data_IF_213664423648
#
_entry.id   IF_213664423648
#
_cell.length_a   1.000
_cell.length_b   1.000
_cell.length_c   1.000
_cell.angle_alpha   90.00
_cell.angle_beta   90.00
_cell.angle_gamma   90.00
#
_symmetry.space_group_name_H-M   'P 1'
#
loop_
_entity.id
_entity.type
_entity.pdbx_description
1 polymer ?
#
# COMPACT_ATOMS: atom_id res chain seq x y z
N UNK A 1 2.66 23.80 -14.04
CA UNK A 1 3.13 22.04 -14.91
C UNK A 1 2.46 21.41 -14.79
N UNK A 2 1.17 20.85 -14.81
CA UNK A 2 0.33 20.00 -14.19
C UNK A 2 0.66 18.49 -14.13
N UNK A 3 1.18 17.61 -13.43
CA UNK A 3 1.74 16.54 -13.75
C UNK A 3 0.65 15.33 -12.69
N UNK A 4 -0.02 14.94 -13.84
CA UNK A 4 -1.59 13.61 -13.56
C UNK A 4 -0.53 12.96 -12.20
N UNK A 5 -1.71 12.93 -11.20
CA UNK A 5 -0.95 11.77 -9.93
C UNK A 5 -1.08 10.62 -10.44
N UNK A 6 -1.53 10.16 -11.68
CA UNK A 6 -1.88 8.92 -12.05
C UNK A 6 -0.39 8.48 -12.54
N UNK A 7 0.44 9.65 -13.11
CA UNK A 7 1.70 9.39 -13.43
C UNK A 7 2.70 8.92 -12.13
N UNK A 8 2.78 9.54 -10.79
CA UNK A 8 3.32 9.35 -9.94
C UNK A 8 3.28 8.05 -9.54
N UNK A 9 1.99 7.96 -9.13
CA UNK A 9 1.59 6.00 -9.02
C UNK A 9 2.41 5.48 -10.05
N UNK A 10 2.45 5.46 -11.36
CA UNK A 10 3.13 4.90 -12.28
C UNK A 10 4.30 4.59 -12.28
N UNK A 11 5.48 5.73 -12.19
CA UNK A 11 7.10 6.20 -12.02
C UNK A 11 7.39 5.30 -11.10
N UNK A 12 6.36 5.40 -9.42
CA UNK A 12 6.49 4.93 -8.35
C UNK A 12 7.17 3.41 -8.61
N UNK A 13 5.75 2.36 -9.55
CA UNK A 13 5.41 1.18 -9.88
C UNK A 13 6.39 0.93 -10.55
N UNK A 14 7.10 1.68 -11.63
CA UNK A 14 7.92 1.59 -13.01
C UNK A 14 9.28 1.76 -12.50
N UNK A 15 9.46 2.01 -11.20
CA UNK A 15 10.90 2.02 -10.75
C UNK A 15 11.65 0.25 -10.61
N UNK A 16 12.33 -0.21 -11.39
CA UNK A 16 12.92 -1.74 -11.36
C UNK A 16 13.35 -2.13 -10.30
N UNK A 17 12.84 -2.36 -9.08
CA UNK A 17 13.05 -2.98 -8.07
C UNK A 17 14.61 -3.65 -8.17
N UNK A 18 15.75 -3.60 -8.02
CA UNK A 18 17.11 -4.10 -8.48
C UNK A 18 16.50 -5.79 -7.81
N UNK A 19 16.67 -6.60 -9.22
CA UNK A 19 16.36 -7.97 -9.22
C UNK A 19 17.29 -8.66 -8.19
N UNK A 20 17.51 -8.30 -6.97
CA UNK A 20 18.35 -9.35 -5.76
C UNK A 20 17.86 -10.76 -6.42
N UNK A 21 18.93 -11.53 -7.00
CA UNK A 21 18.61 -12.91 -7.36
C UNK A 21 18.67 -13.70 -6.02
N UNK A 22 17.51 -14.43 -5.36
CA UNK A 22 17.36 -14.90 -4.38
C UNK A 22 17.90 -15.75 -3.86
N UNK A 23 19.41 -15.66 -3.30
CA UNK A 23 20.59 -17.13 -3.22
C UNK A 23 19.10 -17.93 -3.32
N UNK A 24 19.83 -19.45 -4.50
CA UNK A 24 18.93 -20.49 -4.93
C UNK A 24 18.21 -21.07 -3.15
N UNK A 25 17.25 -21.58 -3.15
CA UNK A 25 17.11 -22.73 -2.21
C UNK A 25 17.75 -23.87 -1.85
N UNK A 26 18.51 -24.74 -0.93
CA UNK A 26 19.41 -25.88 -0.75
C UNK A 26 17.96 -27.11 -0.61
N UNK A 27 17.84 -28.08 -1.55
CA UNK A 27 17.15 -28.98 -1.74
C UNK A 27 17.64 -30.49 -1.17
N UNK A 28 16.81 -30.96 -0.27
CA UNK A 28 17.43 -32.14 0.39
C UNK A 28 16.62 -33.37 -0.05
N UNK A 29 17.00 -34.72 -0.11
CA UNK A 29 16.22 -35.59 -0.66
C UNK A 29 15.93 -36.22 0.61
N UNK A 30 14.77 -36.84 0.88
CA UNK A 30 14.42 -37.16 2.39
C UNK A 30 13.20 -37.89 1.87
N UNK A 31 12.93 -39.19 2.72
CA UNK A 31 11.95 -40.32 2.38
C UNK A 31 10.78 -39.53 3.21
N UNK A 32 9.70 -40.06 2.96
CA UNK A 32 8.54 -40.21 3.51
C UNK A 32 8.69 -39.71 5.17
N UNK A 33 9.25 -40.89 5.85
CA UNK A 33 9.42 -41.40 7.09
C UNK A 33 9.92 -40.58 7.85
N UNK A 34 11.10 -40.14 7.06
CA UNK A 34 12.33 -39.14 7.36
C UNK A 34 11.46 -37.40 7.72
N UNK A 35 10.37 -36.95 6.59
CA UNK A 35 9.68 -36.06 6.71
C UNK A 35 8.82 -35.83 7.54
N UNK A 36 8.55 -37.16 8.00
CA UNK A 36 7.14 -36.77 9.18
C UNK A 36 7.93 -36.67 10.22
N UNK A 37 9.26 -37.59 10.75
CA UNK A 37 9.99 -37.20 11.70
C UNK A 37 10.23 -35.61 11.43
N UNK A 38 11.10 -35.31 10.74
CA UNK A 38 11.68 -33.68 10.66
C UNK A 38 9.81 -32.99 11.16
N UNK A 39 8.67 -33.49 10.65
CA UNK A 39 7.55 -32.13 10.90
C UNK A 39 7.21 -32.54 12.09
N UNK A 40 7.40 -33.42 12.86
CA UNK A 40 7.32 -33.64 14.64
C UNK A 40 8.07 -33.04 15.43
N UNK A 41 9.69 -33.01 14.68
CA UNK A 41 10.83 -32.63 15.54
C UNK A 41 10.53 -30.53 15.25
N UNK A 42 9.81 -30.56 14.25
CA UNK A 42 9.71 -28.93 14.08
C UNK A 42 8.62 -28.36 14.79
N UNK A 43 7.17 -29.46 15.24
CA UNK A 43 6.23 -28.19 16.22
C UNK A 43 5.55 -27.82 15.32
N UNK A 44 5.29 -26.41 16.05
CA UNK A 44 4.88 -24.89 15.38
C UNK A 44 5.95 -24.65 14.18
N UNK A 45 6.95 -24.92 14.45
CA UNK A 45 7.87 -23.76 13.16
C UNK A 45 7.97 -24.85 11.85
N UNK A 46 7.90 -24.16 10.94
CA UNK A 46 8.01 -24.64 9.40
C UNK A 46 9.37 -25.60 9.47
N UNK A 47 8.84 -26.31 8.69
CA UNK A 47 10.30 -27.16 8.64
C UNK A 47 12.09 -26.27 7.81
N UNK A 48 11.67 -25.87 6.87
CA UNK A 48 12.62 -24.84 6.39
C UNK A 48 12.92 -24.38 7.72
N UNK A 49 12.77 -23.62 8.70
CA UNK A 49 13.18 -22.46 9.58
C UNK A 49 13.63 -23.83 11.13
N UNK A 50 13.05 -24.80 11.00
CA UNK A 50 13.70 -26.04 11.82
C UNK A 50 15.28 -26.67 11.26
N UNK A 51 15.02 -26.91 9.69
CA UNK A 51 16.36 -27.22 9.40
C UNK A 51 17.57 -26.40 9.61
N UNK A 52 17.51 -25.04 9.04
CA UNK A 52 18.30 -24.09 9.14
C UNK A 52 18.63 -23.27 10.92
N UNK A 53 17.78 -23.82 11.39
CA UNK A 53 17.92 -23.24 13.09
C UNK A 53 19.30 -24.91 13.47
N UNK A 54 18.92 -25.83 12.94
CA UNK A 54 20.12 -26.97 13.89
C UNK A 54 21.42 -27.17 12.46
N UNK A 55 20.68 -26.55 11.49
CA UNK A 55 22.28 -26.17 10.50
C UNK A 55 23.25 -25.75 10.81
N UNK A 56 22.64 -24.15 11.31
CA UNK A 56 23.30 -23.15 11.36
C UNK A 56 23.63 -22.26 12.67
N UNK A 57 22.95 -22.83 13.27
CA UNK A 57 22.92 -22.87 14.92
C UNK A 57 23.19 -21.08 15.39
N UNK A 58 24.09 -20.95 15.96
CA UNK A 58 24.81 -19.54 16.24
C UNK A 58 25.01 -18.63 14.77
N UNK A 59 25.47 -19.24 13.74
CA UNK A 59 25.88 -18.20 12.29
C UNK A 59 24.23 -18.33 11.68
N UNK A 60 23.12 -18.70 12.16
CA UNK A 60 21.79 -17.51 11.52
C UNK A 60 21.81 -16.50 11.50
N UNK A 61 21.96 -16.30 10.48
CA UNK A 61 21.59 -14.44 10.34
C UNK A 61 19.84 -14.34 10.74
N UNK A 62 19.43 -13.52 11.55
CA UNK A 62 18.40 -12.68 11.53
C UNK A 62 17.69 -12.46 10.27
N UNK A 63 16.25 -13.42 9.75
CA UNK A 63 15.64 -13.52 8.80
C UNK A 63 14.73 -11.84 9.42
N UNK A 64 14.81 -10.93 8.38
CA UNK A 64 14.17 -9.82 8.51
C UNK A 64 12.64 -10.48 8.09
N UNK A 65 11.87 -9.96 9.34
CA UNK A 65 10.45 -10.73 9.69
C UNK A 65 9.75 -9.22 8.84
N UNK A 66 9.02 -9.33 7.84
CA UNK A 66 8.52 -8.20 7.46
C UNK A 66 7.52 -7.65 8.34
N UNK A 67 7.67 -6.33 8.69
CA UNK A 67 6.94 -6.01 9.83
C UNK A 67 5.18 -5.79 9.50
N UNK A 68 4.30 -6.60 10.02
CA UNK A 68 3.09 -6.19 9.42
C UNK A 68 2.79 -4.75 10.04
N UNK A 69 1.77 -4.13 8.82
CA UNK A 69 1.36 -2.66 9.24
C UNK A 69 0.87 -2.71 10.52
N UNK A 70 0.90 -2.00 11.37
CA UNK A 70 -0.38 -1.34 12.24
C UNK A 70 -1.83 -1.56 11.91
N UNK A 71 -2.64 -1.82 12.70
CA UNK A 71 -3.87 -1.88 12.02
C UNK A 71 -4.58 -0.53 11.51
N UNK A 72 -3.67 0.44 12.47
CA UNK A 72 -3.95 1.61 12.08
C UNK A 72 -4.10 2.37 10.37
N UNK A 73 -2.37 1.64 10.19
CA UNK A 73 -1.57 1.90 9.41
C UNK A 73 -2.39 1.54 7.87
N UNK A 74 -2.99 -0.19 8.50
CA UNK A 74 -3.61 -1.02 6.74
C UNK A 74 -4.74 -0.04 6.75
N UNK A 75 -5.53 0.36 8.09
CA UNK A 75 -7.12 1.22 7.91
C UNK A 75 -7.19 2.57 7.31
N UNK A 76 -5.99 3.56 7.06
CA UNK A 76 -5.76 4.46 6.98
C UNK A 76 -5.29 4.25 5.18
N UNK A 77 -4.68 3.32 4.93
CA UNK A 77 -4.14 2.97 3.61
C UNK A 77 -5.63 2.46 2.72
N UNK A 78 -6.39 1.89 3.05
CA UNK A 78 -7.72 1.69 2.89
C UNK A 78 -8.59 2.75 2.52
N UNK A 79 -8.79 3.66 3.94
CA UNK A 79 -9.44 4.58 3.36
C UNK A 79 -9.07 5.40 2.45
N UNK A 80 -7.64 5.73 2.16
CA UNK A 80 -6.83 6.72 1.24
C UNK A 80 -7.61 5.77 -0.50
N UNK A 81 -7.18 4.68 -0.28
CA UNK A 81 -7.46 3.96 -1.56
C UNK A 81 -9.24 3.73 -1.79
N UNK A 82 -9.82 3.84 -1.01
CA UNK A 82 -11.74 4.09 -1.16
C UNK A 82 -12.14 5.39 -1.94
N UNK A 83 -11.01 6.88 -1.01
CA UNK A 83 -11.41 7.94 -1.35
C UNK A 83 -11.10 8.24 -3.23
N UNK A 84 -9.71 7.61 -3.53
CA UNK A 84 -9.10 7.72 -4.39
C UNK A 84 -10.01 6.99 -5.53
N UNK A 85 -10.60 5.82 -5.53
CA UNK A 85 -11.94 5.15 -6.07
C UNK A 85 -13.10 5.76 -5.95
N UNK A 86 -13.87 6.43 -5.24
CA UNK A 86 -14.86 7.53 -4.96
C UNK A 86 -15.06 8.24 -5.85
N UNK A 87 -16.52 7.81 -6.87
CA UNK A 87 -16.75 8.81 -7.89
C UNK A 87 -17.09 10.48 -7.59
N UNK A 88 -17.29 10.00 -6.25
CA UNK A 88 -18.02 11.89 -5.55
C UNK A 88 -16.78 12.84 -5.97
N UNK A 89 -15.40 12.77 -5.90
CA UNK A 89 -14.52 13.69 -6.35
C UNK A 89 -14.72 14.00 -7.99
N UNK A 90 -14.47 13.17 -8.39
CA UNK A 90 -15.03 13.41 -9.76
C UNK A 90 -16.49 14.25 -10.19
N UNK A 91 -17.27 14.03 -9.51
CA UNK A 91 -19.04 14.41 -9.69
C UNK A 91 -18.45 16.08 -8.67
N UNK A 92 -17.98 15.82 -7.62
CA UNK A 92 -17.47 17.72 -7.32
C UNK A 92 -17.06 18.37 -8.42
N UNK A 93 -16.28 18.03 -9.30
CA UNK A 93 -15.25 18.72 -10.03
C UNK A 93 -15.77 18.59 -11.46
N UNK A 94 -16.93 17.96 -11.99
CA UNK A 94 -17.72 17.74 -12.64
C UNK A 94 -18.63 19.37 -13.05
N UNK A 95 -19.46 19.49 -11.31
CA UNK A 95 -20.19 20.41 -10.76
C UNK A 95 -19.58 21.38 -10.62
N UNK A 96 -18.30 21.88 -10.26
CA UNK A 96 -17.56 23.18 -10.20
C UNK A 96 -17.26 23.89 -11.26
N UNK A 97 -16.66 22.54 -12.45
CA UNK A 97 -16.49 23.00 -13.89
C UNK A 97 -17.72 23.91 -14.51
N UNK A 98 -19.11 22.86 -14.59
CA UNK A 98 -20.17 23.51 -15.05
C UNK A 98 -20.58 24.45 -14.58
N UNK A 99 -20.65 25.06 -13.17
CA UNK A 99 -21.07 26.06 -12.29
C UNK A 99 -19.99 27.23 -13.06
N UNK A 100 -18.42 27.29 -13.04
CA UNK A 100 -17.41 28.25 -13.11
C UNK A 100 -17.53 28.80 -14.95
N UNK A 101 -18.79 27.59 -15.87
CA UNK A 101 -18.32 28.03 -17.66
C UNK A 101 -20.28 28.52 -17.52
N UNK A 102 -20.63 29.00 -16.41
CA UNK A 102 -22.28 29.02 -16.13
C UNK A 102 -23.45 28.67 -17.26
N UNK A 103 -22.81 26.81 -16.53
CA UNK A 103 -23.56 26.20 -17.89
C UNK A 103 -24.98 25.31 -16.67
N UNK A 104 -24.82 26.14 -15.11
CA UNK A 104 -25.87 25.78 -14.65
C UNK A 104 -25.60 27.22 -13.84
N UNK A 105 -27.20 26.83 -14.08
CA UNK A 105 -27.83 28.57 -12.61
C UNK A 105 -27.45 28.12 -11.07
N UNK A 106 -26.80 28.41 -10.93
CA UNK A 106 -26.76 28.55 -9.11
C UNK A 106 -26.46 29.69 -8.93
N UNK A 107 -26.90 29.99 -6.95
CA UNK A 107 -26.50 31.00 -6.08
C UNK A 107 -24.94 30.95 -6.09
N UNK A 108 -24.56 32.10 -5.67
CA UNK A 108 -23.67 32.25 -4.97
C UNK A 108 -23.17 31.43 -4.15
N UNK A 109 -24.28 31.61 -2.71
CA UNK A 109 -23.93 30.72 -1.42
C UNK A 109 -23.68 28.82 -2.26
N UNK A 110 -24.54 28.75 -3.05
CA UNK A 110 -24.02 27.09 -4.36
C UNK A 110 -22.52 27.05 -4.24
N UNK A 111 -22.13 27.77 -4.83
CA UNK A 111 -20.76 28.41 -5.49
C UNK A 111 -19.98 28.02 -4.31
N UNK A 112 -20.01 29.20 -3.44
CA UNK A 112 -19.14 28.69 -2.29
C UNK A 112 -19.09 27.11 -1.16
N UNK A 113 -20.47 26.66 -1.30
CA UNK A 113 -20.50 25.52 -0.57
C UNK A 113 -19.74 24.25 -1.68
N UNK A 114 -19.61 24.70 -2.68
CA UNK A 114 -19.11 23.72 -3.74
C UNK A 114 -17.42 23.19 -3.56
N UNK A 115 -17.27 24.82 -3.58
CA UNK A 115 -15.52 25.27 -3.42
C UNK A 115 -15.09 24.83 -1.77
N UNK A 116 -16.21 24.86 -0.79
CA UNK A 116 -15.40 24.34 0.74
C UNK A 116 -15.68 22.80 0.66
N UNK A 117 -16.20 22.15 -0.51
CA UNK A 117 -16.55 20.87 -0.56
C UNK A 117 -15.52 20.35 -0.97
N UNK A 118 -14.78 21.23 -2.19
CA UNK A 118 -14.19 20.46 -3.11
C UNK A 118 -12.29 20.69 -2.19
N UNK A 119 -12.15 21.69 -1.20
CA UNK A 119 -10.83 21.60 0.04
C UNK A 119 -11.45 20.74 0.95
N UNK A 120 -12.34 20.52 1.64
CA UNK A 120 -12.61 19.65 2.79
C UNK A 120 -11.76 18.61 1.97
N UNK A 121 -12.67 17.70 0.74
CA UNK A 121 -11.84 16.18 0.16
C UNK A 121 -10.41 16.51 0.03
N UNK A 122 -10.09 17.67 -0.37
CA UNK A 122 -8.46 17.73 -0.41
C UNK A 122 -7.57 17.92 0.54
N UNK A 123 -8.12 18.43 1.76
CA UNK A 123 -7.29 18.17 3.09
C UNK A 123 -7.82 17.07 3.82
N UNK A 124 -8.75 16.04 3.22
CA UNK A 124 -9.06 14.85 3.67
C UNK A 124 -7.52 13.82 3.25
N UNK A 125 -7.27 14.32 1.74
CA UNK A 125 -6.71 13.69 1.11
C UNK A 125 -5.03 13.86 1.50
N UNK A 126 -4.76 14.93 1.79
CA UNK A 126 -3.54 15.51 2.51
C UNK A 126 -3.55 14.94 3.49
N UNK A 127 -4.24 14.85 4.36
CA UNK A 127 -4.10 14.49 5.64
C UNK A 127 -3.90 12.75 6.00
N UNK A 128 -4.00 12.44 5.50
CA UNK A 128 -4.58 10.35 4.74
C UNK A 128 -2.63 10.42 3.97
N UNK A 129 -2.58 11.07 3.38
CA UNK A 129 -1.38 10.99 2.66
C UNK A 129 -0.35 11.23 3.63
N UNK A 130 -0.05 12.33 4.40
CA UNK A 130 0.82 12.73 5.77
C UNK A 130 0.80 11.37 6.42
N UNK A 131 -0.23 10.98 7.22
CA UNK A 131 -0.34 10.01 7.72
C UNK A 131 0.13 8.52 7.28
N UNK A 132 0.42 8.33 6.11
CA UNK A 132 0.98 7.26 5.36
C UNK A 132 2.08 7.60 5.32
N UNK A 133 3.15 8.67 5.58
CA UNK A 133 4.21 8.82 5.03
C UNK A 133 4.58 9.14 3.45
N UNK A 134 3.47 8.97 2.89
CA UNK A 134 3.11 9.36 1.29
C UNK A 134 3.16 10.72 0.78
N UNK A 135 4.68 10.92 0.23
CA UNK A 135 4.85 12.30 -0.48
C UNK A 135 3.96 12.63 -1.47
N UNK A 136 3.30 12.95 -2.05
CA UNK A 136 2.26 13.29 -3.18
C UNK A 136 3.33 14.99 -2.84
N UNK A 137 3.99 15.63 -4.02
CA UNK A 137 4.30 16.44 -3.94
C UNK A 137 3.09 17.59 -4.79
N UNK A 138 2.95 18.36 -3.81
CA UNK A 138 1.96 19.39 -4.19
C UNK A 138 2.17 20.30 -5.91
#
# INVERSE_FOLDING_TARGET
MSWSSANIFKDAAAKPRPNRRRASSISIRVSNAEREVLKRKAGKRSLGAYVREIALGEDQEPRRTAAKPSIDYALLAQLLGKLGKSDQVSCLFLLLTAAEGERIAMTENDREALHDACAGVHDMRAALMGALALRGEA
#
